data_IF_986772112306
#
_entry.id   IF_986772112306
#
_cell.length_a   1.000
_cell.length_b   1.000
_cell.length_c   1.000
_cell.angle_alpha   90.00
_cell.angle_beta   90.00
_cell.angle_gamma   90.00
#
_symmetry.space_group_name_H-M   'P 1'
#
loop_
_entity.id
_entity.type
_entity.pdbx_description
1 polymer ?
#
# COMPACT_ATOMS: atom_id res chain seq x y z
N UNK A 1 -12.32 14.34 35.22
CA UNK A 1 -11.46 13.37 35.59
C UNK A 1 -11.23 12.55 33.78
N UNK A 2 -10.33 12.20 33.47
CA UNK A 2 -9.54 12.05 32.28
C UNK A 2 -10.55 10.31 32.34
N UNK A 3 -10.99 9.73 31.38
CA UNK A 3 -11.58 8.75 31.38
C UNK A 3 -10.46 7.50 31.13
N UNK A 4 -10.42 6.83 32.10
CA UNK A 4 -8.73 5.81 32.26
C UNK A 4 -9.47 4.64 31.29
N UNK A 5 -8.79 4.70 29.88
CA UNK A 5 -9.08 3.53 29.04
C UNK A 5 -9.03 2.22 29.57
N UNK A 6 -9.04 0.83 29.62
CA UNK A 6 -8.51 -0.28 29.33
C UNK A 6 -7.98 -0.41 28.65
N UNK A 7 -6.79 -2.01 28.53
CA UNK A 7 -6.26 -2.03 27.51
C UNK A 7 -6.75 -2.82 26.38
N UNK A 8 -8.00 -3.25 26.49
CA UNK A 8 -8.88 -3.87 25.19
C UNK A 8 -10.22 -2.85 24.47
N UNK A 9 -10.01 -1.46 25.74
CA UNK A 9 -10.90 -0.05 24.84
C UNK A 9 -9.71 0.52 24.28
N UNK A 10 -8.55 0.63 24.46
CA UNK A 10 -7.26 0.76 23.88
C UNK A 10 -7.00 0.68 22.79
N UNK A 11 -6.91 -0.52 22.75
CA UNK A 11 -6.74 -1.22 21.66
C UNK A 11 -7.63 -1.59 20.41
N UNK A 12 -8.86 -1.20 20.97
CA UNK A 12 -10.50 -1.59 20.70
C UNK A 12 -10.24 0.34 19.50
N UNK A 13 -10.36 1.27 20.34
CA UNK A 13 -10.24 2.71 19.63
C UNK A 13 -9.08 2.92 18.64
N UNK A 14 -7.92 2.44 18.89
CA UNK A 14 -6.32 2.81 18.24
C UNK A 14 -7.02 1.96 16.78
N UNK A 15 -7.83 0.81 16.89
CA UNK A 15 -7.90 -0.03 15.09
C UNK A 15 -9.17 0.87 14.69
N UNK A 16 -9.95 1.37 15.20
CA UNK A 16 -11.31 2.24 14.34
C UNK A 16 -10.70 3.23 14.41
N UNK A 17 -9.21 4.31 14.98
CA UNK A 17 -8.71 5.11 14.18
C UNK A 17 -8.15 5.20 12.76
N UNK A 18 -7.49 3.87 12.74
CA UNK A 18 -6.83 3.59 11.92
C UNK A 18 -7.59 3.10 10.63
N UNK A 19 -8.77 2.61 10.66
CA UNK A 19 -9.79 1.99 9.80
C UNK A 19 -10.66 3.50 9.50
N UNK A 20 -10.71 4.17 10.16
CA UNK A 20 -11.78 5.83 9.54
C UNK A 20 -10.54 6.13 9.18
N UNK A 21 -8.98 6.49 9.45
CA UNK A 21 -8.22 7.21 8.66
C UNK A 21 -7.78 6.82 7.12
N UNK A 22 -8.05 5.34 6.97
CA UNK A 22 -7.75 4.81 5.78
C UNK A 22 -9.08 4.56 5.01
N UNK A 23 -10.42 5.11 5.47
CA UNK A 23 -11.24 5.07 4.93
C UNK A 23 -11.18 6.73 4.52
N UNK A 24 -11.20 7.82 5.49
CA UNK A 24 -11.27 9.27 4.68
C UNK A 24 -10.36 9.93 3.86
N UNK A 25 -9.03 8.97 4.12
CA UNK A 25 -7.59 8.98 3.19
C UNK A 25 -8.13 8.69 1.82
N UNK A 26 -8.89 7.07 1.74
CA UNK A 26 -8.92 6.88 -0.03
C UNK A 26 -9.87 7.96 0.16
N UNK A 27 -11.00 8.45 0.21
CA UNK A 27 -11.90 9.58 0.04
C UNK A 27 -11.67 11.00 -0.10
N UNK A 28 -10.99 11.42 0.36
CA UNK A 28 -10.80 13.11 0.74
C UNK A 28 -8.93 13.07 0.63
N UNK A 29 -8.09 12.06 0.28
CA UNK A 29 -6.55 12.33 0.19
C UNK A 29 -6.63 12.81 2.05
N UNK A 30 -4.94 13.00 2.30
CA UNK A 30 -3.99 13.33 3.45
C UNK A 30 -4.69 14.62 3.96
N UNK A 31 -4.52 15.83 3.61
CA UNK A 31 -4.88 16.91 3.61
C UNK A 31 -6.49 17.23 4.45
N UNK A 32 -7.29 16.28 3.53
CA UNK A 32 -8.69 17.08 4.25
C UNK A 32 -8.99 16.04 4.86
N UNK A 33 -8.45 14.89 5.29
CA UNK A 33 -8.42 14.06 6.59
C UNK A 33 -7.93 14.56 7.49
N UNK A 34 -9.24 15.20 8.99
CA UNK A 34 -9.17 15.65 10.00
C UNK A 34 -9.10 14.54 10.92
N UNK A 35 -8.33 14.99 12.08
CA UNK A 35 -8.00 14.08 13.49
C UNK A 35 -9.52 14.66 13.80
N UNK A 36 -10.05 15.84 14.35
CA UNK A 36 -11.21 15.84 14.92
C UNK A 36 -12.50 14.82 14.24
N UNK A 37 -13.06 14.80 13.43
CA UNK A 37 -13.68 13.92 12.47
C UNK A 37 -13.09 12.06 13.10
N UNK A 38 -11.74 11.77 13.23
CA UNK A 38 -11.18 10.29 13.29
C UNK A 38 -11.78 10.27 14.31
N UNK A 39 -11.30 11.52 15.26
CA UNK A 39 -11.64 10.95 16.86
C UNK A 39 -13.54 10.78 17.18
N UNK A 40 -14.12 11.66 16.68
CA UNK A 40 -15.10 11.90 16.84
C UNK A 40 -16.11 10.49 16.53
N UNK A 41 -15.92 9.96 15.04
CA UNK A 41 -16.17 9.22 14.73
C UNK A 41 -15.51 7.26 15.68
N UNK A 42 -14.27 7.54 16.20
CA UNK A 42 -13.41 6.74 16.42
C UNK A 42 -14.36 6.79 18.40
N UNK A 43 -15.10 7.91 18.70
CA UNK A 43 -16.00 7.68 20.38
C UNK A 43 -14.80 8.48 21.13
N UNK A 44 -14.26 9.06 20.71
CA UNK A 44 -13.10 9.86 21.11
C UNK A 44 -12.85 11.63 21.46
N UNK A 45 -12.35 12.05 22.51
CA UNK A 45 -12.23 13.37 22.16
C UNK A 45 -10.98 13.63 21.67
N UNK A 46 -10.63 14.98 20.78
CA UNK A 46 -9.59 15.63 19.90
C UNK A 46 -8.04 14.97 21.19
N UNK A 47 -8.35 15.79 22.68
CA UNK A 47 -7.36 15.32 23.24
C UNK A 47 -7.00 14.58 23.50
N UNK A 48 -7.56 12.97 23.51
CA UNK A 48 -7.59 11.86 23.70
C UNK A 48 -6.49 11.30 22.33
N UNK A 49 -6.64 12.08 21.37
CA UNK A 49 -5.75 11.08 20.18
C UNK A 49 -4.28 10.85 20.71
N UNK A 50 -3.38 11.85 21.61
CA UNK A 50 -2.36 11.77 21.50
C UNK A 50 -1.79 10.63 22.21
N UNK A 51 -2.89 10.36 22.89
CA UNK A 51 -2.86 8.93 23.78
C UNK A 51 -2.73 7.44 22.88
N UNK A 52 -3.27 7.71 21.92
CA UNK A 52 -3.19 6.81 20.85
C UNK A 52 -1.75 6.91 19.63
N UNK A 53 -1.55 8.34 19.13
CA UNK A 53 -0.74 8.43 18.36
C UNK A 53 0.36 9.70 18.47
N UNK A 54 0.95 9.47 17.74
CA UNK A 54 1.90 11.19 18.38
C UNK A 54 1.88 12.06 17.87
N UNK A 55 1.14 11.55 16.38
CA UNK A 55 1.31 12.58 15.79
C UNK A 55 0.06 11.98 14.10
N UNK A 56 -0.14 12.68 13.81
CA UNK A 56 -1.41 12.47 12.35
C UNK A 56 -0.47 11.91 11.75
N UNK A 57 0.77 12.20 11.15
CA UNK A 57 2.11 11.45 10.63
C UNK A 57 2.30 10.20 10.82
N UNK A 58 1.80 9.81 12.35
CA UNK A 58 2.34 8.60 13.02
C UNK A 58 0.91 7.44 12.66
N UNK A 59 -0.03 8.24 12.42
CA UNK A 59 -1.76 7.38 12.35
C UNK A 59 -1.37 7.26 10.89
N UNK A 60 -1.11 7.82 9.89
CA UNK A 60 -0.99 7.35 9.08
C UNK A 60 -0.15 6.45 8.04
N UNK A 61 1.29 6.71 8.57
CA UNK A 61 1.99 5.77 8.33
C UNK A 61 2.06 4.09 8.76
N UNK A 62 0.74 3.59 10.08
CA UNK A 62 0.54 2.29 10.45
C UNK A 62 -0.46 2.32 9.25
N UNK A 63 -1.24 3.21 9.14
CA UNK A 63 -2.56 3.08 7.83
C UNK A 63 -1.83 2.09 6.45
N UNK A 64 -0.79 3.00 6.18
CA UNK A 64 0.30 2.56 5.33
C UNK A 64 1.02 1.07 5.32
N UNK A 65 1.26 1.14 6.60
CA UNK A 65 2.02 -0.52 6.64
C UNK A 65 0.99 -1.57 6.82
N UNK A 66 -0.18 -1.17 7.12
CA UNK A 66 -1.61 -2.27 7.21
C UNK A 66 -2.10 -2.36 5.76
N UNK A 67 -2.02 -1.06 4.65
CA UNK A 67 -2.24 -1.36 3.35
C UNK A 67 -1.23 -2.68 2.46
N UNK A 68 -0.19 -2.10 3.03
CA UNK A 68 1.00 -2.98 2.58
C UNK A 68 0.56 -4.47 2.88
N UNK A 69 0.66 -4.83 4.00
CA UNK A 69 0.11 -6.13 4.71
C UNK A 69 -1.10 -6.89 3.49
N UNK A 70 -1.88 -5.80 3.70
CA UNK A 70 -3.48 -5.99 3.00
C UNK A 70 -2.69 -6.83 1.74
N UNK A 71 -1.92 -5.90 0.79
CA UNK A 71 -1.38 -6.25 -0.46
C UNK A 71 -0.53 -7.40 -0.38
N UNK A 72 0.23 -7.42 0.39
CA UNK A 72 1.38 -8.65 0.78
C UNK A 72 0.10 -9.95 0.83
N UNK A 73 -1.01 -10.27 1.69
CA UNK A 73 -1.78 -11.21 2.16
C UNK A 73 -2.72 -11.14 1.08
N UNK A 74 -3.08 -10.64 -0.07
CA UNK A 74 -3.37 -10.91 -1.25
C UNK A 74 -2.83 -11.65 -2.34
N UNK A 75 -1.29 -10.97 -2.41
CA UNK A 75 -0.60 -11.62 -3.22
C UNK A 75 -0.72 -13.53 -2.98
N UNK A 76 0.22 -13.27 -1.65
CA UNK A 76 0.27 -14.57 -0.92
C UNK A 76 -1.29 -15.64 -1.39
N UNK A 77 -2.45 -15.00 -1.50
CA UNK A 77 -3.72 -15.88 -1.86
C UNK A 77 -3.54 -16.42 -3.18
N UNK A 78 -3.37 -15.43 -3.72
CA UNK A 78 -2.81 -15.94 -5.61
C UNK A 78 -1.94 -16.87 -5.58
N UNK A 79 -0.86 -16.80 -5.02
CA UNK A 79 0.46 -17.02 -5.47
C UNK A 79 -0.05 -18.75 -4.59
N UNK A 80 -0.66 -19.05 -3.69
CA UNK A 80 -0.92 -20.03 -2.74
C UNK A 80 -1.81 -21.22 -3.33
N UNK A 81 -2.64 -20.34 -4.58
CA UNK A 81 -3.29 -21.00 -5.43
C UNK A 81 -3.38 -21.39 -6.83
N UNK A 82 -2.13 -20.99 -7.27
CA UNK A 82 -2.05 -20.80 -8.74
C UNK A 82 -0.98 -21.54 -9.13
N UNK A 83 -0.16 -21.72 -10.75
CA UNK A 83 1.10 -21.92 -10.77
C UNK A 83 1.63 -20.76 -10.77
N UNK A 84 2.90 -21.00 -10.84
CA UNK A 84 3.82 -19.55 -10.52
C UNK A 84 3.70 -18.65 -11.44
N UNK A 85 4.10 -18.85 -12.23
CA UNK A 85 4.22 -17.84 -13.50
C UNK A 85 2.54 -16.96 -13.72
N UNK A 86 1.45 -17.85 -13.63
CA UNK A 86 0.31 -17.44 -13.90
C UNK A 86 0.28 -16.70 -12.47
N UNK A 87 0.23 -17.04 -11.58
CA UNK A 87 -0.13 -16.27 -10.25
C UNK A 87 0.85 -15.08 -10.03
N UNK A 88 2.20 -15.03 -10.19
CA UNK A 88 2.88 -13.87 -10.76
C UNK A 88 2.16 -12.85 -11.25
N UNK A 89 1.37 -12.98 -12.55
CA UNK A 89 1.27 -11.73 -13.80
C UNK A 89 0.31 -11.71 -12.78
N UNK A 90 -0.68 -12.74 -12.82
CA UNK A 90 -2.53 -11.97 -11.70
C UNK A 90 -2.02 -11.12 -10.73
N UNK A 91 -0.56 -11.13 -9.58
CA UNK A 91 -0.85 -10.38 -9.03
C UNK A 91 -0.44 -8.87 -8.81
N UNK A 92 0.88 -8.96 -10.22
CA UNK A 92 0.80 -7.65 -10.86
C UNK A 92 -0.61 -6.72 -11.41
N UNK A 93 -1.77 -7.64 -11.91
CA UNK A 93 -2.25 -6.89 -12.56
C UNK A 93 -3.13 -6.99 -11.50
N UNK A 94 -3.71 -7.53 -10.54
CA UNK A 94 -4.23 -7.38 -9.50
C UNK A 94 -3.71 -6.14 -8.83
N UNK A 95 -2.60 -5.79 -8.30
CA UNK A 95 -1.91 -5.09 -7.68
C UNK A 95 -2.14 -3.38 -8.84
N UNK A 96 -2.15 -3.47 -10.01
CA UNK A 96 -2.45 -2.42 -11.15
C UNK A 96 -3.92 -1.79 -11.01
N UNK A 97 -4.51 -2.56 -11.16
CA UNK A 97 -6.18 -2.27 -10.76
C UNK A 97 -6.43 -1.61 -9.71
N UNK A 98 -6.10 -2.31 -8.97
CA UNK A 98 -6.31 -2.03 -7.29
C UNK A 98 -5.79 -0.46 -7.38
N UNK A 99 -4.38 0.07 -7.54
CA UNK A 99 -3.56 1.67 -7.70
C UNK A 99 -4.33 2.50 -8.58
N UNK A 100 -5.12 1.66 -9.81
CA UNK A 100 -5.95 2.78 -10.21
C UNK A 100 -7.36 3.02 -9.60
N UNK A 101 -7.63 2.28 -9.04
CA UNK A 101 -8.86 2.32 -7.83
C UNK A 101 -8.65 3.05 -6.66
N UNK A 102 -7.65 3.01 -6.32
CA UNK A 102 -6.91 4.17 -5.42
C UNK A 102 -6.40 4.94 -5.00
N UNK A 103 -6.00 6.15 -5.93
CA UNK A 103 -4.96 7.08 -6.25
C UNK A 103 -4.48 7.82 -5.46
N UNK A 104 -5.55 7.97 -4.00
CA UNK A 104 -4.88 8.35 -3.09
C UNK A 104 -3.72 7.81 -2.10
N UNK A 105 -4.00 6.21 -2.60
CA UNK A 105 -3.04 5.34 -1.30
C UNK A 105 -2.33 5.04 -2.08
N UNK A 106 -1.99 4.96 -3.47
CA UNK A 106 -0.64 4.66 -4.10
C UNK A 106 -0.02 5.10 -5.63
N UNK A 107 -0.96 6.73 -5.59
CA UNK A 107 -0.17 7.62 -6.48
C UNK A 107 1.10 8.06 -6.48
N UNK A 108 2.54 7.95 -6.69
CA UNK A 108 3.45 8.52 -6.40
C UNK A 108 3.36 10.18 -6.54
N UNK A 109 2.48 10.35 -7.88
CA UNK A 109 2.35 11.80 -8.23
C UNK A 109 1.13 12.81 -7.72
N UNK A 110 0.47 11.77 -6.94
CA UNK A 110 -0.42 13.04 -6.01
C UNK A 110 -0.32 13.61 -5.25
N UNK A 111 0.05 14.79 -5.18
CA UNK A 111 0.31 16.30 -4.91
C UNK A 111 0.06 16.01 -3.04
N UNK A 112 -1.24 15.37 -2.94
CA UNK A 112 -1.43 14.99 -1.81
C UNK A 112 -0.49 14.18 -1.08
N UNK A 113 -0.29 13.04 -1.55
CA UNK A 113 0.55 11.53 -1.04
C UNK A 113 1.82 12.34 -1.31
N UNK A 114 2.16 12.97 -2.36
CA UNK A 114 3.43 13.69 -1.94
C UNK A 114 3.77 14.34 -0.63
N UNK A 115 2.74 14.87 -0.43
CA UNK A 115 2.52 16.43 1.39
C UNK A 115 3.09 15.09 2.09
N UNK A 116 1.90 14.32 2.28
CA UNK A 116 2.00 13.02 3.47
C UNK A 116 3.82 12.92 3.48
N UNK A 117 4.28 12.15 2.28
CA UNK A 117 5.77 11.21 2.44
C UNK A 117 6.47 12.78 2.87
N UNK A 118 6.43 13.87 2.49
CA UNK A 118 7.60 15.38 2.66
C UNK A 118 7.50 15.35 4.73
N UNK A 119 5.84 14.41 5.28
CA UNK A 119 6.10 14.58 6.07
C UNK A 119 6.19 13.48 7.57
N UNK A 120 6.50 12.57 6.79
CA UNK A 120 6.97 11.67 7.10
C UNK A 120 8.70 11.84 7.74
N UNK A 121 9.02 11.33 9.03
CA UNK A 121 10.53 11.10 9.45
C UNK A 121 11.15 10.49 8.63
N UNK A 122 12.29 10.67 8.18
CA UNK A 122 13.55 9.78 7.51
C UNK A 122 13.17 8.43 7.66
N UNK A 123 13.15 7.80 9.00
CA UNK A 123 13.13 6.56 9.61
C UNK A 123 12.47 5.59 8.92
N UNK A 124 11.05 6.70 8.95
CA UNK A 124 9.49 5.87 8.53
C UNK A 124 9.61 5.56 6.93
N UNK A 125 10.16 6.85 6.42
CA UNK A 125 10.05 6.34 4.91
C UNK A 125 10.84 4.79 4.30
N UNK A 126 12.30 5.26 5.06
CA UNK A 126 13.71 3.78 5.07
C UNK A 126 12.42 3.08 5.06
N UNK A 127 11.66 3.03 6.13
CA UNK A 127 11.35 1.28 6.85
C UNK A 127 10.38 0.93 5.65
N UNK A 128 9.14 2.14 5.23
CA UNK A 128 8.65 1.40 4.21
C UNK A 128 9.32 1.36 3.23
N UNK A 129 10.35 1.88 2.62
CA UNK A 129 10.97 1.08 1.19
C UNK A 129 11.33 -0.12 1.48
N UNK A 130 12.15 -0.68 2.99
CA UNK A 130 12.72 -1.91 3.06
C UNK A 130 11.60 -2.48 3.15
N UNK A 131 10.88 -2.05 3.71
CA UNK A 131 9.33 -3.62 3.34
C UNK A 131 9.18 -3.69 2.36
N UNK A 132 8.53 -2.89 1.38
CA UNK A 132 8.47 -3.10 0.00
C UNK A 132 9.57 -3.93 -0.86
N UNK A 133 11.06 -3.73 -0.24
CA UNK A 133 11.88 -4.39 -1.05
C UNK A 133 12.25 -6.21 -0.28
N UNK A 134 11.92 -6.05 0.86
CA UNK A 134 11.75 -7.27 1.38
C UNK A 134 10.53 -8.21 1.59
N UNK A 135 9.69 -7.64 1.45
CA UNK A 135 8.58 -8.26 0.70
C UNK A 135 8.39 -8.81 -0.19
N UNK A 136 8.88 -8.48 -1.55
CA UNK A 136 9.35 -9.05 -2.69
C UNK A 136 10.04 -10.19 -2.83
N UNK A 137 11.17 -9.71 -2.27
CA UNK A 137 12.25 -11.07 -1.93
C UNK A 137 11.93 -12.21 -1.10
N UNK A 138 10.91 -12.04 0.00
CA UNK A 138 10.06 -12.89 0.61
C UNK A 138 9.47 -14.07 -0.63
N UNK A 139 8.57 -13.16 -1.22
CA UNK A 139 7.77 -13.92 -1.51
C UNK A 139 8.10 -14.50 -3.03
N UNK A 140 9.40 -14.11 -3.58
CA UNK A 140 10.35 -14.79 -4.69
C UNK A 140 10.73 -16.26 -3.87
N UNK A 141 11.02 -16.13 -2.84
CA UNK A 141 11.72 -17.62 -1.75
C UNK A 141 10.84 -18.38 -1.86
N UNK A 142 9.66 -17.69 -0.59
CA UNK A 142 8.34 -18.68 -0.49
C UNK A 142 7.96 -19.56 -1.68
N UNK A 143 8.03 -19.15 -2.52
CA UNK A 143 7.08 -19.26 -3.49
C UNK A 143 8.23 -19.90 -4.44
N UNK A 144 9.54 -20.03 -4.56
CA UNK A 144 10.11 -20.75 -5.13
C UNK A 144 10.25 -20.43 -6.10
N UNK A 145 10.36 -18.86 -6.65
CA UNK A 145 10.30 -18.26 -8.21
C UNK A 145 11.20 -18.48 -9.01
N UNK A 146 11.32 -19.28 -9.60
CA UNK A 146 13.01 -19.10 -10.49
C UNK A 146 13.01 -17.87 -11.32
N UNK A 147 13.49 -16.75 -11.18
CA UNK A 147 13.95 -15.66 -11.85
C UNK A 147 15.23 -15.99 -12.94
N UNK A 148 14.96 -15.71 -13.87
CA UNK A 148 16.13 -15.70 -15.22
C UNK A 148 16.84 -14.40 -15.09
N UNK A 149 16.95 -13.90 -13.86
CA UNK A 149 17.39 -12.36 -13.90
C UNK A 149 17.56 -11.97 -12.37
N UNK A 150 18.69 -10.99 -11.78
CA UNK A 150 19.07 -10.27 -10.76
C UNK A 150 17.46 -10.14 -9.94
N UNK A 151 17.19 -10.47 -8.68
CA UNK A 151 15.95 -10.29 -7.78
C UNK A 151 15.93 -8.93 -7.57
N UNK A 152 16.67 -7.88 -7.47
CA UNK A 152 17.12 -6.13 -7.58
C UNK A 152 16.38 -6.12 -9.03
N UNK A 153 16.61 -6.32 -10.09
CA UNK A 153 16.49 -6.02 -11.55
C UNK A 153 14.85 -6.29 -11.50
N UNK A 154 14.28 -7.53 -11.38
CA UNK A 154 13.02 -8.35 -11.19
C UNK A 154 12.65 -7.11 -10.51
N UNK A 155 12.50 -6.77 -9.38
CA UNK A 155 11.51 -5.93 -8.43
C UNK A 155 11.83 -4.30 -9.01
N UNK A 156 12.95 -3.98 -9.90
CA UNK A 156 13.12 -2.18 -10.17
C UNK A 156 12.22 -2.61 -11.79
N UNK A 157 12.06 -3.79 -12.19
CA UNK A 157 11.12 -3.83 -13.89
C UNK A 157 9.83 -3.50 -12.91
N UNK A 158 9.39 -4.61 -12.20
CA UNK A 158 7.95 -4.88 -11.78
C UNK A 158 7.49 -3.55 -11.39
N UNK A 159 8.42 -2.73 -10.42
CA UNK A 159 8.22 -1.30 -9.92
C UNK A 159 8.00 -0.10 -11.38
N UNK A 160 8.52 -0.42 -11.90
CA UNK A 160 8.79 0.52 -13.05
C UNK A 160 7.01 0.15 -14.04
N UNK A 161 6.76 -0.79 -14.43
CA UNK A 161 5.89 -1.24 -14.75
C UNK A 161 4.29 -1.22 -14.04
N UNK A 162 4.84 -0.91 -12.95
CA UNK A 162 3.21 -0.49 -12.12
C UNK A 162 3.30 0.99 -11.96
N UNK A 163 4.53 1.18 -12.37
CA UNK A 163 4.60 2.94 -11.83
C UNK A 163 3.60 3.39 -13.67
N UNK A 164 3.72 2.76 -14.61
CA UNK A 164 3.13 3.17 -15.86
C UNK A 164 1.73 3.38 -16.01
N UNK A 165 0.78 3.24 -14.58
CA UNK A 165 -0.17 4.21 -14.19
C UNK A 165 0.03 5.46 -14.45
N UNK A 166 0.68 6.43 -14.07
CA UNK A 166 0.93 7.74 -14.18
C UNK A 166 0.80 7.79 -15.40
N UNK A 167 1.39 7.32 -16.43
CA UNK A 167 0.68 7.67 -17.88
C UNK A 167 -0.36 7.19 -18.85
N UNK A 168 -1.46 6.77 -17.70
CA UNK A 168 -2.72 6.06 -18.23
C UNK A 168 -3.28 6.32 -19.14
N UNK A 169 -3.48 8.45 -19.13
CA UNK A 169 -3.83 9.00 -19.62
C UNK A 169 -3.06 9.57 -21.31
N UNK A 170 -1.86 9.36 -21.48
CA UNK A 170 -1.10 9.60 -22.79
C UNK A 170 -1.55 7.92 -23.63
N UNK A 171 -1.73 6.96 -22.64
CA UNK A 171 -2.11 6.19 -23.35
C UNK A 171 -3.09 5.79 -24.85
N UNK A 172 -3.12 6.11 -25.64
CA UNK A 172 -4.01 6.01 -26.76
C UNK A 172 -4.98 4.76 -26.90
N UNK A 173 -4.70 4.26 -26.31
CA UNK A 173 -5.39 2.53 -26.40
C UNK A 173 -6.03 2.10 -24.60
N UNK A 174 -6.41 1.04 -24.38
CA UNK A 174 -7.16 0.78 -23.68
C UNK A 174 -5.57 0.54 -22.59
N UNK A 175 -5.37 1.43 -21.44
CA UNK A 175 -4.42 1.27 -20.74
C UNK A 175 -3.95 -0.10 -19.27
N UNK A 176 -5.11 -0.86 -19.82
CA UNK A 176 -5.51 -2.11 -18.52
C UNK A 176 -5.08 -3.38 -19.46
N UNK A 177 -5.39 -3.13 -20.52
CA UNK A 177 -4.85 -4.22 -21.77
C UNK A 177 -3.77 -4.21 -22.11
N UNK A 178 -3.20 -2.86 -22.72
CA UNK A 178 -2.56 -2.24 -22.49
C UNK A 178 -1.03 -3.24 -21.24
N UNK A 179 -1.25 -2.78 -19.89
CA UNK A 179 -1.08 -3.03 -19.32
C UNK A 179 -0.76 -5.05 -18.92
N UNK A 180 -1.69 -5.56 -19.21
CA UNK A 180 -2.18 -6.51 -19.32
C UNK A 180 -0.98 -7.54 -20.03
N UNK A 181 -0.99 -6.82 -21.57
CA UNK A 181 0.10 -7.30 -22.21
C UNK A 181 1.24 -7.50 -21.72
N UNK A 182 1.65 -6.37 -20.89
CA UNK A 182 3.26 -5.81 -21.04
C UNK A 182 3.47 -7.24 -19.48
N UNK A 183 2.87 -7.31 -18.78
CA UNK A 183 2.77 -8.31 -18.04
C UNK A 183 3.01 -9.49 -18.18
N UNK A 184 2.03 -10.26 -18.93
CA UNK A 184 2.40 -11.71 -19.51
C UNK A 184 3.94 -11.27 -20.71
N UNK A 185 3.86 -10.64 -21.00
CA UNK A 185 5.11 -10.87 -21.86
C UNK A 185 6.62 -10.68 -20.46
N UNK A 186 6.80 -10.17 -19.69
CA UNK A 186 7.51 -9.56 -19.06
C UNK A 186 7.85 -10.57 -17.82
N UNK A 187 6.68 -11.64 -17.27
CA UNK A 187 6.69 -13.02 -16.72
C UNK A 187 7.11 -13.74 -17.68
N UNK A 188 6.83 -14.02 -18.81
CA UNK A 188 7.24 -14.83 -19.74
C UNK A 188 9.12 -14.92 -19.78
N UNK A 189 9.38 -13.55 -19.82
CA UNK A 189 10.73 -13.62 -20.03
C UNK A 189 11.99 -13.46 -18.83
N UNK A 190 11.33 -13.60 -17.47
CA UNK A 190 12.01 -13.33 -16.18
C UNK A 190 11.83 -14.28 -15.66
N UNK A 191 10.00 -15.46 -15.34
CA UNK A 191 10.30 -16.23 -14.88
C UNK A 191 10.77 -17.75 -15.38
N UNK A 192 11.58 -18.75 -14.83
CA UNK A 192 11.49 -20.05 -16.08
C UNK A 192 10.24 -20.56 -16.18
#
# INVERSE_FOLDING_TARGET
MAKSFTEIEKNNIRKRLISECEINWSKYGYKKTNIDDLCSKSGIAKGSFYTFFDSKEKLFFEVLNGIQNKLISSVDEILSNMPQKEGFAKSLKMLYRLYDKNPFLYSPNNADYITLLNKLPKEMLSQLEYNNVQSFYNLIGRYNLKLKIEKEKAFGVCNALLSSLLLKEDIGYDYIEVFDFMVDNLVAHILE
#
